data_IF_508603487904
#
_entry.id   IF_508603487904
#
_cell.length_a   1.000
_cell.length_b   1.000
_cell.length_c   1.000
_cell.angle_alpha   90.00
_cell.angle_beta   90.00
_cell.angle_gamma   90.00
#
_symmetry.space_group_name_H-M   'P 1'
#
loop_
_entity.id
_entity.type
_entity.pdbx_description
1 polymer ?
#
# COMPACT_ATOMS: atom_id res chain seq x y z
N UNK A 1 -7.66 29.04 41.59
CA UNK A 1 -6.98 29.14 40.06
C UNK A 1 -7.48 27.52 39.85
N UNK A 2 -8.31 27.24 38.26
CA UNK A 2 -9.16 26.69 37.94
C UNK A 2 -8.25 25.55 36.75
N UNK A 3 -7.57 24.65 36.58
CA UNK A 3 -6.59 23.56 35.72
C UNK A 3 -7.73 23.13 35.02
N UNK A 4 -7.59 23.92 34.01
CA UNK A 4 -8.20 22.90 33.06
C UNK A 4 -7.69 22.16 32.05
N UNK A 5 -7.14 20.60 32.73
CA UNK A 5 -6.73 19.90 31.99
C UNK A 5 -7.59 19.77 30.32
N UNK A 6 -7.02 20.13 29.34
CA UNK A 6 -6.86 20.25 27.49
C UNK A 6 -6.72 18.44 27.31
N UNK A 7 -7.82 17.79 27.37
CA UNK A 7 -7.89 16.29 26.80
C UNK A 7 -7.48 16.22 25.68
N UNK A 8 -6.09 16.42 24.81
CA UNK A 8 -5.97 16.06 23.05
C UNK A 8 -6.52 14.87 22.66
N UNK A 9 -7.96 14.20 22.39
CA UNK A 9 -8.09 13.18 21.92
C UNK A 9 -7.73 13.51 20.65
N UNK A 10 -6.68 11.98 20.19
CA UNK A 10 -6.07 11.81 18.90
C UNK A 10 -6.96 10.65 18.51
N UNK A 11 -7.78 11.32 17.37
CA UNK A 11 -8.72 10.53 16.46
C UNK A 11 -7.59 10.14 15.43
N UNK A 12 -7.03 8.81 15.75
CA UNK A 12 -6.37 7.82 14.72
C UNK A 12 -7.11 7.43 13.23
N UNK A 13 -6.97 8.03 12.13
CA UNK A 13 -7.36 8.15 11.38
C UNK A 13 -5.96 7.21 10.48
N UNK A 14 -6.15 6.16 10.17
CA UNK A 14 -5.11 5.61 9.98
C UNK A 14 -4.45 6.06 8.56
N UNK A 15 -3.55 7.38 8.55
CA UNK A 15 -2.82 7.62 7.66
C UNK A 15 -1.68 7.01 7.76
N UNK A 16 -1.09 6.49 6.60
CA UNK A 16 0.36 5.84 6.54
C UNK A 16 1.16 6.91 7.53
N UNK A 17 1.99 6.25 8.56
CA UNK A 17 2.78 6.97 9.22
C UNK A 17 4.13 6.07 8.89
N UNK A 18 5.27 7.44 7.97
CA UNK A 18 6.14 6.74 7.65
C UNK A 18 7.20 7.71 8.62
N UNK A 19 8.07 8.29 9.06
CA UNK A 19 8.79 9.08 10.52
C UNK A 19 9.03 9.94 8.81
N UNK A 20 9.33 11.41 9.70
CA UNK A 20 9.88 12.86 8.80
C UNK A 20 10.41 12.79 8.07
N UNK A 21 11.42 11.59 7.79
CA UNK A 21 13.17 11.43 7.32
C UNK A 21 13.07 9.75 6.29
N UNK A 22 11.71 9.65 6.00
CA UNK A 22 10.98 8.74 5.63
C UNK A 22 10.15 9.35 4.14
N UNK A 23 10.32 8.59 3.40
CA UNK A 23 8.94 8.18 2.36
C UNK A 23 8.34 7.02 2.16
N UNK A 24 7.09 6.96 1.65
CA UNK A 24 6.57 5.90 1.58
C UNK A 24 6.47 5.11 0.01
N UNK A 25 6.68 3.99 0.24
CA UNK A 25 7.06 3.10 -0.89
C UNK A 25 5.78 3.24 -1.49
N UNK A 26 5.92 2.80 -2.61
CA UNK A 26 4.93 2.96 -3.27
C UNK A 26 5.12 1.74 -4.45
N UNK A 27 4.00 1.20 -4.94
CA UNK A 27 4.03 -0.14 -5.74
C UNK A 27 3.04 0.80 -6.99
N UNK A 28 3.73 0.38 -8.44
CA UNK A 28 2.15 0.75 -9.62
C UNK A 28 1.60 -0.44 -9.94
N UNK A 29 -0.05 -0.43 -9.59
CA UNK A 29 -0.82 -1.60 -9.89
C UNK A 29 -1.42 -2.28 -11.06
N UNK A 30 -1.76 -2.77 -12.38
CA UNK A 30 -1.90 -2.24 -13.21
C UNK A 30 -3.23 -3.55 -13.76
N UNK A 31 -3.94 -3.01 -14.64
CA UNK A 31 -4.88 -3.65 -14.99
C UNK A 31 -5.06 -4.48 -15.58
N UNK A 32 -3.86 -4.44 -16.45
CA UNK A 32 -3.80 -5.80 -17.75
C UNK A 32 -2.47 -6.20 -17.25
N UNK A 33 -2.49 -7.70 -17.90
CA UNK A 33 -0.93 -8.22 -17.84
C UNK A 33 0.24 -7.64 -18.71
N UNK A 34 1.30 -7.80 -18.16
CA UNK A 34 2.70 -7.59 -18.69
C UNK A 34 2.90 -6.09 -18.12
N UNK A 35 2.01 -5.69 -17.40
CA UNK A 35 2.64 -4.65 -16.50
C UNK A 35 2.06 -2.90 -17.63
N UNK A 36 0.96 -3.58 -17.54
CA UNK A 36 0.21 -2.57 -18.91
C UNK A 36 -1.01 -1.71 -17.95
N UNK A 37 -1.51 -0.58 -18.07
CA UNK A 37 -2.61 0.84 -17.48
C UNK A 37 -2.61 0.50 -16.06
N UNK A 38 -1.02 1.46 -15.63
CA UNK A 38 -0.79 0.87 -14.37
C UNK A 38 -0.73 2.06 -13.70
N UNK A 39 -1.48 2.68 -12.20
CA UNK A 39 -1.85 3.57 -11.27
C UNK A 39 -0.59 3.11 -10.30
N UNK A 40 0.29 4.08 -9.81
CA UNK A 40 1.00 4.19 -8.62
C UNK A 40 0.42 4.50 -7.61
N UNK A 41 0.38 3.85 -6.28
CA UNK A 41 -0.24 3.67 -4.92
C UNK A 41 0.54 3.57 -4.07
N UNK A 42 0.49 4.28 -2.91
CA UNK A 42 1.78 4.37 -1.88
C UNK A 42 1.11 4.45 -0.49
N UNK A 43 1.39 3.90 0.38
CA UNK A 43 0.63 3.25 1.65
C UNK A 43 1.66 3.32 3.16
N UNK A 44 2.80 3.04 2.93
CA UNK A 44 3.65 3.56 4.31
C UNK A 44 3.48 2.61 5.51
N UNK A 45 3.98 1.52 5.42
CA UNK A 45 3.47 0.65 6.79
C UNK A 45 1.89 0.59 7.03
N UNK A 46 1.03 1.39 6.52
CA UNK A 46 -0.40 0.90 6.39
C UNK A 46 -1.17 -0.04 5.00
N UNK A 47 -1.96 -0.59 5.34
CA UNK A 47 -3.02 -0.99 4.53
C UNK A 47 -3.70 -0.30 3.46
N UNK A 48 -3.60 -0.52 2.37
CA UNK A 48 -4.38 0.43 1.32
C UNK A 48 -5.32 -0.66 0.46
N UNK A 49 -6.53 -0.14 0.96
CA UNK A 49 -8.15 -1.12 0.04
C UNK A 49 -7.61 -0.07 -1.55
N UNK A 50 -7.07 -1.42 -2.62
CA UNK A 50 -7.31 -0.70 -3.93
C UNK A 50 -8.70 -0.69 -4.60
N UNK A 51 -9.09 0.38 -5.09
CA UNK A 51 -10.29 0.71 -5.82
C UNK A 51 -9.77 0.89 -7.37
N UNK A 52 -11.51 0.31 -8.33
CA UNK A 52 -10.93 0.68 -9.78
C UNK A 52 -10.36 -0.46 -10.40
N UNK A 53 -10.24 -1.31 -9.99
CA UNK A 53 -9.72 -2.86 -10.27
C UNK A 53 -10.32 -3.53 -11.56
N UNK A 54 -9.91 -4.96 -11.65
CA UNK A 54 -8.84 -5.93 -11.29
C UNK A 54 -7.98 -5.39 -11.77
N UNK A 55 -6.61 -5.14 -10.75
CA UNK A 55 -5.30 -4.96 -10.48
C UNK A 55 -4.54 -6.74 -10.70
N UNK A 56 -4.23 -7.16 -11.69
CA UNK A 56 -3.44 -8.44 -12.25
C UNK A 56 -1.97 -8.44 -12.50
N UNK A 57 -1.69 -7.07 -12.51
CA UNK A 57 0.40 -7.11 -12.85
C UNK A 57 0.86 -6.23 -11.99
N UNK A 58 2.22 -5.80 -12.14
CA UNK A 58 2.64 -4.65 -11.07
C UNK A 58 3.80 -4.74 -10.99
N UNK A 59 4.66 -3.59 -10.12
CA UNK A 59 6.04 -3.39 -9.90
C UNK A 59 6.40 -2.13 -8.58
N UNK A 60 7.07 -2.71 -7.73
CA UNK A 60 7.47 -1.67 -6.73
C UNK A 60 8.14 -0.35 -7.81
N UNK A 61 7.73 1.23 -6.73
CA UNK A 61 8.90 1.77 -7.25
C UNK A 61 10.25 1.91 -6.52
N UNK A 62 10.49 1.49 -5.49
CA UNK A 62 11.48 0.91 -4.94
C UNK A 62 12.51 -0.31 -4.78
N UNK A 63 13.38 -0.26 -4.46
CA UNK A 63 14.29 -1.61 -4.20
C UNK A 63 13.17 -2.24 -2.94
N UNK A 64 12.62 -2.03 -1.85
CA UNK A 64 12.10 -2.27 -1.03
C UNK A 64 10.58 -2.91 -1.35
N UNK A 65 10.49 -4.45 -1.21
CA UNK A 65 9.03 -4.97 -1.79
C UNK A 65 8.09 -4.52 -1.25
N UNK A 66 6.77 -3.98 -2.15
CA UNK A 66 5.59 -3.96 -1.43
C UNK A 66 4.75 -5.41 -1.44
N UNK A 67 3.42 -5.53 -0.43
CA UNK A 67 2.94 -6.80 -0.40
C UNK A 67 1.69 -6.77 -1.27
N UNK A 68 0.65 -7.42 -1.99
CA UNK A 68 -0.30 -7.03 -2.40
C UNK A 68 -1.15 -8.35 -1.86
N UNK A 69 -2.83 -8.27 -1.52
CA UNK A 69 -3.54 -9.21 -0.87
C UNK A 69 -4.15 -9.35 -1.95
N UNK A 70 -5.07 -10.43 -1.86
CA UNK A 70 -6.31 -11.16 -2.54
C UNK A 70 -7.60 -10.33 -1.67
N UNK A 71 -7.39 -10.09 -0.73
CA UNK A 71 -8.94 -9.58 -0.30
C UNK A 71 -8.39 -8.07 0.41
N UNK A 72 -9.92 -7.27 0.38
CA UNK A 72 -9.45 -6.16 1.35
C UNK A 72 -8.87 -5.95 2.56
N UNK A 73 -8.48 -4.75 3.26
CA UNK A 73 -7.60 -4.80 4.38
C UNK A 73 -6.49 -5.74 4.64
N UNK A 74 -6.18 -5.97 3.77
CA UNK A 74 -4.86 -6.40 3.64
C UNK A 74 -4.61 -7.94 4.55
N UNK A 75 -5.95 -8.61 4.16
CA UNK A 75 -6.48 -10.24 4.60
C UNK A 75 -5.93 -10.99 3.20
N UNK A 76 -5.74 -12.10 3.92
CA UNK A 76 -5.92 -13.03 2.49
C UNK A 76 -4.69 -13.84 2.29
N UNK A 77 -4.58 -13.87 1.15
CA UNK A 77 -3.42 -14.28 0.18
C UNK A 77 -2.15 -13.55 0.01
N UNK A 78 -1.45 -13.31 0.63
CA UNK A 78 0.24 -12.31 0.26
C UNK A 78 1.52 -12.25 -0.77
N UNK A 79 1.22 -11.41 -1.67
CA UNK A 79 2.79 -11.92 -2.59
C UNK A 79 3.54 -10.39 -2.08
N UNK A 80 4.78 -10.55 -2.10
CA UNK A 80 5.98 -9.41 -2.27
C UNK A 80 5.78 -9.50 -3.61
N UNK A 81 6.15 -8.06 -4.27
CA UNK A 81 6.42 -7.50 -5.43
C UNK A 81 7.19 -6.49 -5.35
N UNK A 82 8.75 -6.73 -6.14
CA UNK A 82 9.46 -6.05 -6.16
C UNK A 82 9.85 -4.97 -7.23
N UNK A 83 10.97 -4.43 -7.63
CA UNK A 83 11.14 -3.35 -8.84
C UNK A 83 10.98 -4.64 -10.27
N UNK A 84 11.53 -5.77 -10.09
CA UNK A 84 11.35 -6.51 -11.13
C UNK A 84 9.59 -6.46 -11.55
N UNK A 85 9.06 -6.83 -10.46
CA UNK A 85 7.69 -6.91 -10.35
C UNK A 85 6.83 -8.15 -11.41
N UNK A 86 5.49 -8.24 -11.20
CA UNK A 86 5.47 -9.54 -11.91
C UNK A 86 4.57 -9.37 -13.07
N UNK A 87 4.92 -10.04 -14.34
CA UNK A 87 3.87 -9.70 -15.52
C UNK A 87 2.28 -10.62 -15.38
N UNK A 88 1.98 -11.18 -14.42
CA UNK A 88 0.75 -11.62 -13.71
C UNK A 88 1.20 -12.15 -12.26
N UNK A 89 0.27 -11.70 -11.27
CA UNK A 89 0.43 -12.03 -10.39
C UNK A 89 -1.02 -13.48 -10.28
N UNK A 90 -0.96 -13.92 -9.19
CA UNK A 90 -1.54 -15.02 -8.84
C UNK A 90 -3.09 -15.29 -8.56
N UNK A 91 -3.38 -13.88 -8.27
CA UNK A 91 -4.52 -13.23 -7.92
C UNK A 91 -4.73 -11.98 -8.50
N UNK A 92 -6.09 -11.52 -8.44
CA UNK A 92 -6.21 -9.69 -8.30
C UNK A 92 -6.21 -9.11 -7.06
N UNK A 93 -5.24 -8.24 -7.06
CA UNK A 93 -4.91 -7.36 -5.86
C UNK A 93 -6.05 -6.76 -5.27
N UNK A 94 -6.66 -6.55 -4.01
CA UNK A 94 -7.40 -5.89 -3.52
C UNK A 94 -7.20 -4.81 -2.70
N UNK A 95 -5.99 -5.09 -2.03
CA UNK A 95 -5.08 -4.03 -1.54
C UNK A 95 -3.71 -4.32 -0.94
N UNK A 96 -3.10 -3.62 -0.52
CA UNK A 96 -1.50 -3.25 -0.89
C UNK A 96 -0.97 -2.50 1.21
N UNK A 97 0.40 -2.99 0.90
CA UNK A 97 1.02 -2.40 2.19
C UNK A 97 2.35 -2.18 1.54
N UNK A 98 2.67 -0.94 1.41
CA UNK A 98 4.44 -0.72 1.20
C UNK A 98 4.85 -0.19 2.27
N UNK A 99 6.38 -0.88 2.59
CA UNK A 99 6.77 -0.12 3.49
C UNK A 99 7.71 1.46 3.42
N UNK A 100 7.65 1.98 5.05
CA UNK A 100 8.61 3.38 4.31
C UNK A 100 9.68 3.05 4.12
N UNK A 101 10.15 4.15 3.95
CA UNK A 101 11.82 4.05 2.80
C UNK A 101 12.66 5.11 2.93
#
# INVERSE_FOLDING_TARGET
MKQFLALTLFISTAYGWCYPWQSSGTINVCKQEGKQDCRGVSSGDTCVNLNGGPFVSGFAGQSEACKIFSDVDCKGTSNPVDQSGWNKFAFAARSIECPCV
#
